data_IF_611822276366
#
_entry.id   IF_611822276366
#
_cell.length_a   1.000
_cell.length_b   1.000
_cell.length_c   1.000
_cell.angle_alpha   90.00
_cell.angle_beta   90.00
_cell.angle_gamma   90.00
#
_symmetry.space_group_name_H-M   'P 1'
#
loop_
_entity.id
_entity.type
_entity.pdbx_description
1 polymer ?
#
# COMPACT_ATOMS: atom_id res chain seq x y z
N UNK A 1 -21.71 -1.00 -9.85
CA UNK A 1 -22.38 -2.47 -9.91
C UNK A 1 -23.81 -2.19 -8.49
N UNK A 2 -23.24 -1.83 -7.77
CA UNK A 2 -24.57 -1.53 -6.63
C UNK A 2 -25.70 -0.58 -6.89
N UNK A 3 -25.26 0.93 -7.74
CA UNK A 3 -26.19 1.67 -8.25
C UNK A 3 -27.30 0.75 -9.36
N UNK A 4 -27.08 0.23 -10.14
CA UNK A 4 -27.65 -0.16 -11.03
C UNK A 4 -28.38 -1.23 -10.45
N UNK A 5 -28.22 -1.85 -9.20
CA UNK A 5 -29.28 -2.80 -8.81
C UNK A 5 -30.53 -2.19 -8.12
N UNK A 6 -30.43 -0.43 -8.18
CA UNK A 6 -31.59 -0.11 -7.12
C UNK A 6 -32.47 0.58 -8.90
N UNK A 7 -31.92 0.32 -9.61
CA UNK A 7 -33.05 0.81 -11.27
C UNK A 7 -32.95 2.21 -11.54
N UNK A 8 -31.84 2.94 -10.83
CA UNK A 8 -30.85 4.37 -10.85
C UNK A 8 -29.70 4.29 -11.70
N UNK A 9 -30.03 5.12 -12.89
CA UNK A 9 -29.42 5.17 -13.73
C UNK A 9 -28.72 6.44 -13.54
N UNK A 10 -27.12 6.29 -13.14
CA UNK A 10 -26.20 6.70 -12.70
C UNK A 10 -25.93 8.16 -14.08
N UNK A 11 -26.52 9.54 -13.73
CA UNK A 11 -25.65 10.75 -14.94
C UNK A 11 -26.69 11.76 -14.83
N UNK A 12 -26.40 12.73 -15.27
CA UNK A 12 -26.89 14.01 -15.04
C UNK A 12 -28.61 14.10 -15.03
N UNK A 13 -29.19 12.99 -15.20
CA UNK A 13 -30.62 12.60 -14.81
C UNK A 13 -30.97 12.38 -13.36
N UNK A 14 -30.32 11.84 -12.84
CA UNK A 14 -30.09 11.42 -11.45
C UNK A 14 -30.43 12.80 -10.39
N UNK A 15 -30.01 14.21 -10.63
CA UNK A 15 -29.68 15.40 -10.62
C UNK A 15 -31.27 16.08 -11.19
N UNK A 16 -31.77 15.54 -11.74
CA UNK A 16 -33.23 15.97 -12.47
C UNK A 16 -34.61 15.36 -11.88
N UNK A 17 -33.93 14.10 -11.79
CA UNK A 17 -35.17 12.92 -11.43
C UNK A 17 -35.60 12.83 -10.17
N UNK A 18 -34.30 12.71 -8.88
CA UNK A 18 -33.92 12.52 -7.86
C UNK A 18 -32.83 13.38 -6.99
N UNK A 19 -32.90 14.85 -6.84
CA UNK A 19 -32.55 15.48 -6.12
C UNK A 19 -32.20 15.68 -4.69
N UNK A 20 -33.10 14.73 -3.95
CA UNK A 20 -33.47 14.40 -3.03
C UNK A 20 -32.05 13.53 -2.19
N UNK A 21 -32.33 12.77 -3.14
CA UNK A 21 -31.11 11.10 -3.04
C UNK A 21 -29.24 11.68 -3.30
N UNK A 22 -29.66 13.01 -3.91
CA UNK A 22 -28.35 13.43 -4.53
C UNK A 22 -27.69 14.29 -3.59
N UNK A 23 -28.59 15.24 -3.34
CA UNK A 23 -28.24 15.83 -2.19
C UNK A 23 -27.92 14.96 -0.57
N UNK A 24 -28.93 14.43 -0.52
CA UNK A 24 -28.85 13.40 0.86
C UNK A 24 -27.40 12.57 1.03
N UNK A 25 -27.03 12.30 -0.21
CA UNK A 25 -25.80 11.08 -0.49
C UNK A 25 -24.55 12.33 -0.41
N UNK A 26 -24.55 13.37 -0.67
CA UNK A 26 -23.09 14.80 -0.83
C UNK A 26 -22.99 15.12 0.80
N UNK A 27 -24.63 15.20 1.44
CA UNK A 27 -24.42 15.52 2.60
C UNK A 27 -23.93 14.68 3.98
N UNK A 28 -24.29 13.20 3.34
CA UNK A 28 -24.16 12.27 4.31
C UNK A 28 -21.89 11.99 3.95
N UNK A 29 -21.79 11.98 2.56
CA UNK A 29 -20.61 11.76 2.36
C UNK A 29 -19.72 12.98 3.68
N UNK A 30 -19.60 14.27 3.42
CA UNK A 30 -19.49 15.57 3.82
C UNK A 30 -19.84 15.53 5.15
N UNK A 31 -20.90 15.09 5.92
CA UNK A 31 -20.62 14.79 7.29
C UNK A 31 -20.09 13.62 7.81
N UNK A 32 -20.26 12.53 6.74
CA UNK A 32 -19.41 11.19 7.40
C UNK A 32 -17.81 11.65 7.33
N UNK A 33 -17.41 12.52 6.51
CA UNK A 33 -15.67 12.44 6.41
C UNK A 33 -16.00 13.64 7.47
N UNK A 34 -16.15 14.92 7.80
CA UNK A 34 -16.76 15.70 9.34
C UNK A 34 -16.32 14.61 10.24
N UNK A 35 -17.10 13.52 10.95
CA UNK A 35 -17.13 12.85 11.48
C UNK A 35 -16.11 11.29 11.92
N UNK A 36 -15.69 11.15 10.34
CA UNK A 36 -14.19 10.63 10.10
C UNK A 36 -13.00 11.39 10.59
N UNK A 37 -12.73 12.23 10.28
CA UNK A 37 -11.82 13.03 10.84
C UNK A 37 -11.84 13.32 12.83
N UNK A 38 -13.64 13.72 12.87
CA UNK A 38 -13.66 14.14 14.47
C UNK A 38 -13.24 12.59 15.04
N UNK A 39 -13.51 11.49 14.39
CA UNK A 39 -13.05 10.21 15.50
C UNK A 39 -11.75 9.77 14.90
N UNK A 40 -10.64 10.31 13.78
CA UNK A 40 -9.38 9.91 14.00
C UNK A 40 -8.42 10.62 14.59
N UNK A 41 -8.57 12.04 15.14
CA UNK A 41 -8.29 12.38 15.60
C UNK A 41 -7.51 11.46 17.30
N UNK A 42 -9.06 11.25 17.75
CA UNK A 42 -8.92 10.95 19.07
C UNK A 42 -8.00 9.20 19.31
N UNK A 43 -8.44 8.40 18.03
CA UNK A 43 -8.14 7.08 17.51
C UNK A 43 -6.78 7.29 17.04
N UNK A 44 -6.06 8.12 16.80
CA UNK A 44 -4.90 8.13 16.48
C UNK A 44 -3.65 8.36 17.59
N UNK A 45 -4.60 8.94 18.86
CA UNK A 45 -4.01 9.05 20.44
C UNK A 45 -3.20 7.31 20.89
N UNK A 46 -4.60 6.83 20.39
CA UNK A 46 -4.75 5.17 21.07
C UNK A 46 -3.54 4.46 20.39
N UNK A 47 -3.58 4.63 18.80
CA UNK A 47 -2.95 3.91 17.92
C UNK A 47 -1.47 4.48 17.79
N UNK A 48 -1.13 5.38 18.03
CA UNK A 48 0.74 6.44 18.78
C UNK A 48 1.05 4.97 20.08
N UNK A 49 0.01 5.21 21.31
CA UNK A 49 0.28 4.59 22.35
C UNK A 49 0.85 3.08 21.58
N UNK A 50 0.23 2.71 21.57
CA UNK A 50 0.85 0.87 20.86
C UNK A 50 1.67 0.80 20.06
N UNK A 51 1.85 1.66 19.25
CA UNK A 51 3.70 1.99 18.34
C UNK A 51 4.39 2.07 19.94
N UNK A 52 3.99 2.74 20.63
CA UNK A 52 5.45 3.06 21.82
C UNK A 52 5.44 1.90 22.52
N UNK A 53 5.00 0.90 22.13
CA UNK A 53 4.82 -0.53 23.49
C UNK A 53 6.40 -1.00 22.63
N UNK A 54 6.95 -1.36 23.52
CA UNK A 54 8.51 -1.83 23.45
C UNK A 54 8.40 -2.98 22.19
N UNK A 55 9.31 -3.24 21.36
CA UNK A 55 9.73 -4.21 20.05
C UNK A 55 9.44 -5.54 21.10
N UNK A 56 10.26 -5.86 22.28
CA UNK A 56 10.05 -6.63 23.03
C UNK A 56 8.78 -7.64 23.21
N UNK A 57 7.85 -6.93 23.52
CA UNK A 57 6.14 -7.44 23.95
C UNK A 57 5.72 -6.78 22.41
N UNK A 58 5.86 -6.18 21.65
CA UNK A 58 5.14 -5.58 20.74
C UNK A 58 4.93 -7.10 19.81
N UNK A 59 6.41 -7.67 19.18
CA UNK A 59 6.58 -9.24 18.25
C UNK A 59 5.78 -9.68 18.45
N UNK A 60 5.90 -10.56 19.87
CA UNK A 60 5.34 -11.93 20.25
C UNK A 60 3.39 -11.71 20.29
N UNK A 61 3.12 -10.55 20.72
CA UNK A 61 1.78 -10.29 21.04
C UNK A 61 0.98 -10.04 19.93
N UNK A 62 1.71 -9.64 18.11
CA UNK A 62 1.40 -9.77 17.25
C UNK A 62 1.66 -10.47 16.26
N UNK A 63 2.81 -11.84 16.80
CA UNK A 63 2.64 -13.22 16.22
C UNK A 63 1.44 -13.74 17.02
N UNK A 64 1.38 -13.72 18.09
CA UNK A 64 -0.03 -14.39 18.81
C UNK A 64 -1.61 -14.19 18.07
N UNK A 65 -1.94 -12.58 17.79
CA UNK A 65 -2.85 -12.21 17.00
C UNK A 65 -2.60 -12.99 15.73
N UNK A 66 -1.40 -12.65 15.04
CA UNK A 66 -1.63 -13.25 13.34
C UNK A 66 -2.10 -15.25 13.25
N UNK A 67 -1.16 -15.61 14.48
CA UNK A 67 -1.25 -16.96 14.55
C UNK A 67 -2.93 -17.53 14.78
N UNK A 68 -3.51 -16.79 15.43
CA UNK A 68 -5.32 -16.92 15.76
C UNK A 68 -5.89 -16.36 15.01
N UNK A 69 -5.56 -15.43 13.79
CA UNK A 69 -6.37 -14.57 12.71
C UNK A 69 -6.15 -15.46 11.70
N UNK A 70 -5.20 -16.14 11.31
CA UNK A 70 -5.02 -16.81 10.27
C UNK A 70 -5.81 -18.08 10.26
N UNK A 71 -5.82 -18.95 11.18
CA UNK A 71 -6.53 -19.99 11.84
C UNK A 71 -8.05 -19.71 12.08
N UNK A 72 -8.27 -18.71 12.64
CA UNK A 72 -9.34 -18.32 12.48
C UNK A 72 -10.62 -18.20 11.14
N UNK A 73 -9.90 -17.85 10.37
CA UNK A 73 -9.97 -17.40 9.03
C UNK A 73 -10.36 -19.03 7.73
N UNK A 74 -9.17 -19.63 7.94
CA UNK A 74 -8.46 -20.91 6.67
C UNK A 74 -9.28 -22.22 7.57
N UNK A 75 -8.57 -22.05 9.55
CA UNK A 75 -9.12 -23.78 9.58
C UNK A 75 -8.03 -24.39 9.37
N UNK A 76 -6.80 -24.32 8.74
CA UNK A 76 -5.54 -24.72 7.82
C UNK A 76 -4.53 -24.60 8.34
N UNK A 77 -4.60 -25.90 8.82
CA UNK A 77 -2.87 -25.99 9.36
C UNK A 77 -1.72 -25.46 8.65
N UNK A 78 -2.26 -26.08 6.92
CA UNK A 78 -0.74 -25.28 5.97
C UNK A 78 -0.96 -23.69 5.61
N UNK A 79 -2.07 -23.42 5.92
CA UNK A 79 -1.88 -22.11 6.10
C UNK A 79 -0.94 -21.33 7.30
N UNK A 80 -1.09 -22.03 8.64
CA UNK A 80 0.14 -21.46 9.69
C UNK A 80 1.36 -22.29 9.20
N UNK A 81 1.54 -23.34 8.76
CA UNK A 81 2.60 -23.84 8.21
C UNK A 81 3.92 -22.56 6.92
N UNK A 82 2.49 -22.18 6.21
CA UNK A 82 2.39 -21.37 5.43
C UNK A 82 3.12 -19.65 5.75
N UNK A 83 2.24 -19.33 6.99
CA UNK A 83 2.63 -18.21 8.05
C UNK A 83 3.68 -18.26 8.29
N UNK A 84 4.79 -19.65 9.25
CA UNK A 84 5.49 -19.52 9.64
C UNK A 84 6.72 -19.81 8.62
N UNK A 85 6.97 -20.10 7.60
CA UNK A 85 7.66 -19.86 6.47
C UNK A 85 7.98 -18.63 5.88
N UNK A 86 6.93 -18.02 5.72
CA UNK A 86 7.21 -16.51 5.57
C UNK A 86 7.65 -15.72 6.51
N UNK A 87 7.00 -15.94 7.88
CA UNK A 87 7.51 -15.15 8.84
C UNK A 87 9.19 -15.36 9.13
N UNK A 88 9.48 -16.81 8.94
CA UNK A 88 11.19 -16.68 8.94
C UNK A 88 11.64 -16.50 7.24
N UNK A 89 11.52 -16.06 6.66
CA UNK A 89 11.92 -15.37 5.22
C UNK A 89 11.78 -14.09 5.34
N UNK A 90 10.70 -13.45 6.26
CA UNK A 90 11.30 -11.99 6.67
C UNK A 90 12.04 -12.12 7.75
N UNK A 91 11.91 -12.47 8.85
CA UNK A 91 13.39 -12.27 9.54
C UNK A 91 14.81 -12.52 8.71
N UNK A 92 14.77 -13.52 7.65
CA UNK A 92 16.12 -13.53 7.01
C UNK A 92 15.92 -11.94 5.99
N UNK A 93 15.22 -12.11 5.69
CA UNK A 93 15.01 -10.90 4.93
C UNK A 93 15.46 -9.63 5.48
N UNK A 94 14.91 -9.26 6.62
CA UNK A 94 15.67 -8.36 7.61
C UNK A 94 16.84 -8.35 8.24
N UNK A 95 17.67 -9.58 8.59
CA UNK A 95 19.38 -9.93 8.50
C UNK A 95 20.20 -9.47 7.49
N UNK A 96 19.18 -9.37 6.12
CA UNK A 96 20.06 -8.97 5.00
C UNK A 96 20.10 -7.60 4.54
N UNK A 97 19.52 -6.81 5.66
CA UNK A 97 19.00 -5.73 5.44
C UNK A 97 18.01 -5.35 4.04
N UNK A 98 17.07 -6.29 3.81
CA UNK A 98 16.75 -5.93 2.13
C UNK A 98 15.56 -4.79 2.70
N UNK A 99 15.24 -3.68 2.20
CA UNK A 99 14.15 -2.82 2.85
C UNK A 99 13.18 -3.53 3.06
N UNK A 100 11.91 -3.63 3.23
CA UNK A 100 10.55 -4.45 3.56
C UNK A 100 9.65 -3.85 2.37
N UNK A 101 9.54 -2.71 2.39
CA UNK A 101 8.87 -1.58 1.43
C UNK A 101 9.29 -2.17 -0.04
N UNK A 102 9.78 -2.20 -0.58
CA UNK A 102 10.04 -2.63 -2.22
C UNK A 102 9.37 -3.93 -2.35
N UNK A 103 9.54 -4.90 -1.46
CA UNK A 103 9.45 -6.11 -1.03
C UNK A 103 7.57 -6.34 -1.67
N UNK A 104 7.25 -5.59 -0.59
CA UNK A 104 5.66 -5.71 -0.80
C UNK A 104 4.95 -4.98 -1.65
N UNK A 105 6.01 -4.13 -2.05
CA UNK A 105 5.24 -2.86 -3.51
C UNK A 105 5.76 -4.16 -4.69
N UNK A 106 6.66 -4.97 -4.62
CA UNK A 106 6.62 -6.18 -5.66
C UNK A 106 5.69 -7.12 -5.45
N UNK A 107 5.32 -7.64 -4.48
CA UNK A 107 3.99 -8.31 -4.39
C UNK A 107 2.95 -8.24 -4.72
N UNK A 108 2.77 -6.97 -4.58
CA UNK A 108 1.24 -6.51 -4.84
C UNK A 108 1.46 -5.80 -6.04
N UNK A 109 2.04 -5.21 -6.57
CA UNK A 109 1.95 -5.21 -8.24
C UNK A 109 2.42 -6.50 -9.03
N UNK A 110 3.00 -7.31 -8.68
CA UNK A 110 3.51 -8.31 -9.68
C UNK A 110 2.28 -9.23 -10.05
N UNK A 111 1.43 -9.40 -9.09
CA UNK A 111 -0.28 -10.20 -9.47
C UNK A 111 -0.99 -8.78 -10.51
N UNK A 112 -1.10 -7.79 -10.54
CA UNK A 112 -1.33 -7.07 -11.19
C UNK A 112 -0.75 -6.66 -12.55
N UNK A 113 0.72 -6.71 -12.64
CA UNK A 113 1.71 -6.61 -13.76
C UNK A 113 1.30 -8.10 -14.26
N UNK A 114 1.37 -9.20 -13.77
CA UNK A 114 1.32 -10.36 -14.60
C UNK A 114 -0.19 -10.81 -15.30
N UNK A 115 -1.33 -10.27 -14.60
CA UNK A 115 -2.47 -9.86 -15.31
C UNK A 115 -2.50 -9.20 -16.54
N UNK A 116 -1.60 -8.07 -16.53
CA UNK A 116 -1.95 -6.54 -17.40
C UNK A 116 -0.73 -7.46 -18.65
N UNK A 117 -0.11 -8.10 -18.41
CA UNK A 117 0.69 -8.69 -18.95
C UNK A 117 0.04 -9.69 -20.36
N UNK A 118 -0.54 -10.45 -19.54
CA UNK A 118 -1.19 -11.71 -19.40
C UNK A 118 -2.40 -11.55 -20.40
N UNK A 119 -3.54 -10.19 -20.09
CA UNK A 119 -3.91 -9.12 -20.87
C UNK A 119 -3.67 -8.71 -22.44
N UNK A 120 -2.65 -8.55 -22.69
CA UNK A 120 -1.81 -7.32 -23.34
C UNK A 120 -1.64 -8.67 -24.61
N UNK A 121 -1.12 -9.81 -24.25
CA UNK A 121 -0.42 -10.82 -24.82
C UNK A 121 -1.95 -11.68 -25.47
N UNK A 122 -2.96 -11.64 -24.98
CA UNK A 122 -4.27 -12.44 -25.28
C UNK A 122 -4.76 -11.33 -26.52
N UNK A 123 -4.58 -9.95 -26.51
CA UNK A 123 -5.38 -9.35 -27.00
C UNK A 123 -3.92 -8.76 -28.13
N UNK A 124 -2.94 -9.13 -28.18
CA UNK A 124 -2.26 -8.86 -29.41
C UNK A 124 -2.08 -10.34 -29.78
N UNK A 125 -2.75 -11.36 -29.59
CA UNK A 125 -2.49 -12.82 -30.03
C UNK A 125 -0.73 -13.35 -30.14
N UNK A 126 -0.27 -12.97 -29.10
CA UNK A 126 0.73 -13.24 -28.53
C UNK A 126 2.27 -12.33 -28.75
N UNK A 127 1.64 -11.33 -29.72
CA UNK A 127 2.84 -10.51 -30.06
C UNK A 127 3.58 -9.72 -28.79
N UNK A 128 5.28 -10.04 -28.77
CA UNK A 128 5.56 -9.15 -27.66
C UNK A 128 6.08 -7.80 -27.97
N UNK A 129 5.78 -7.47 -29.77
CA UNK A 129 6.10 -6.17 -30.10
C UNK A 129 4.87 -4.76 -29.61
N UNK A 130 3.96 -5.55 -29.49
CA UNK A 130 2.68 -4.60 -28.80
C UNK A 130 2.90 -4.00 -27.01
N UNK A 131 3.95 -4.65 -26.54
CA UNK A 131 4.11 -3.87 -24.95
C UNK A 131 5.19 -2.66 -25.38
N UNK A 132 5.54 -2.37 -26.94
CA UNK A 132 6.16 -1.46 -27.04
C UNK A 132 5.56 -0.30 -27.96
N UNK A 133 4.88 -0.62 -29.10
CA UNK A 133 4.76 -0.46 -29.94
C UNK A 133 3.89 0.64 -30.04
N UNK A 134 3.12 0.98 -28.65
CA UNK A 134 2.66 2.49 -28.56
C UNK A 134 3.07 3.35 -28.36
N UNK A 135 3.03 4.51 -29.21
CA UNK A 135 3.44 5.93 -28.55
C UNK A 135 3.33 6.01 -26.77
N UNK A 136 2.14 5.98 -26.16
CA UNK A 136 2.23 6.00 -25.02
C UNK A 136 3.23 4.83 -24.02
N UNK A 137 2.74 3.55 -24.28
CA UNK A 137 4.13 2.63 -23.50
C UNK A 137 5.20 2.87 -24.49
N UNK A 138 5.85 3.38 -25.34
CA UNK A 138 7.43 4.03 -25.81
C UNK A 138 7.62 5.41 -24.57
N UNK A 139 6.90 6.38 -24.37
CA UNK A 139 6.84 7.56 -23.33
C UNK A 139 7.28 6.79 -21.99
N UNK A 140 6.05 5.90 -21.85
CA UNK A 140 6.02 5.36 -20.12
C UNK A 140 7.52 4.69 -19.80
N UNK A 141 8.18 3.78 -20.69
CA UNK A 141 9.58 3.26 -20.74
C UNK A 141 10.72 3.90 -20.81
N UNK A 142 10.57 5.35 -21.68
CA UNK A 142 11.58 6.10 -21.48
C UNK A 142 11.49 6.94 -20.06
N UNK A 143 10.36 7.37 -19.75
CA UNK A 143 10.78 7.85 -18.09
C UNK A 143 11.17 6.89 -17.18
N UNK A 144 10.23 5.83 -17.31
CA UNK A 144 11.07 4.59 -16.37
C UNK A 144 12.82 4.49 -16.26
N UNK A 145 13.36 4.17 -17.55
CA UNK A 145 14.50 4.18 -17.80
C UNK A 145 15.40 5.31 -17.50
N UNK A 146 14.83 6.91 -17.61
CA UNK A 146 15.44 7.67 -17.41
C UNK A 146 15.58 8.06 -15.85
N UNK A 147 13.92 7.94 -15.11
CA UNK A 147 13.82 7.83 -13.49
C UNK A 147 14.77 6.51 -13.31
N UNK A 148 15.18 5.28 -13.67
CA UNK A 148 16.01 4.04 -12.94
C UNK A 148 17.71 5.22 -13.04
N UNK A 149 17.86 5.45 -14.21
CA UNK A 149 19.31 5.73 -14.61
C UNK A 149 19.63 7.17 -13.80
N UNK A 150 18.81 7.78 -14.13
CA UNK A 150 19.62 8.91 -13.41
C UNK A 150 19.47 9.75 -11.79
N UNK A 151 19.04 8.50 -10.99
CA UNK A 151 19.64 8.49 -9.82
C UNK A 151 20.72 7.42 -9.52
N UNK A 152 21.03 6.83 -10.52
CA UNK A 152 22.43 5.95 -10.54
C UNK A 152 23.65 6.65 -10.92
N UNK A 153 23.78 7.54 -11.69
CA UNK A 153 24.40 8.84 -12.29
C UNK A 153 24.67 9.76 -11.49
N UNK A 154 23.48 10.59 -10.64
CA UNK A 154 23.09 12.09 -9.85
C UNK A 154 23.43 11.32 -8.39
N UNK A 155 22.22 10.23 -8.22
CA UNK A 155 23.24 9.96 -6.78
C UNK A 155 24.65 9.84 -6.21
N UNK A 156 25.93 9.67 -7.03
CA UNK A 156 26.64 10.16 -6.31
C UNK A 156 26.97 11.66 -5.53
N UNK A 157 26.07 12.54 -6.08
CA UNK A 157 26.30 14.02 -6.18
C UNK A 157 24.71 14.59 -4.88
N UNK A 158 24.03 13.61 -4.55
CA UNK A 158 22.48 14.09 -4.00
C UNK A 158 22.94 12.77 -2.96
N UNK A 159 23.84 12.67 -1.98
CA UNK A 159 24.05 11.77 -0.73
C UNK A 159 22.94 13.26 0.57
N UNK A 160 21.43 12.54 0.81
CA UNK A 160 20.77 13.51 1.90
C UNK A 160 21.69 13.51 3.05
N UNK A 161 22.36 14.39 3.48
CA UNK A 161 22.47 14.22 5.20
C UNK A 161 21.80 13.71 5.96
N UNK A 162 21.52 12.62 6.22
CA UNK A 162 20.52 11.97 7.39
C UNK A 162 21.84 11.91 8.38
N UNK A 163 22.66 12.91 9.16
CA UNK A 163 23.76 12.58 10.29
C UNK A 163 23.50 13.50 10.86
N UNK A 164 23.18 13.39 12.22
CA UNK A 164 23.56 14.72 13.55
C UNK A 164 22.76 15.63 13.91
N UNK A 165 21.68 14.97 14.74
CA UNK A 165 21.26 16.15 15.48
C UNK A 165 20.63 15.74 17.02
N UNK A 166 21.33 14.41 17.15
CA UNK A 166 20.75 13.67 18.51
C UNK A 166 22.21 14.01 19.83
N UNK A 167 22.99 14.41 19.47
CA UNK A 167 24.32 14.46 20.35
C UNK A 167 25.21 15.30 20.98
N UNK A 168 24.22 16.77 20.55
CA UNK A 168 24.54 17.84 21.59
C UNK A 168 23.60 18.62 22.57
N UNK A 169 22.92 17.64 23.25
CA UNK A 169 22.57 18.64 24.23
C UNK A 169 22.45 17.43 25.94
N UNK A 170 23.93 17.00 26.05
CA UNK A 170 24.01 15.91 27.39
C UNK A 170 25.47 16.13 27.65
N UNK A 171 25.96 17.43 27.83
CA UNK A 171 26.93 16.98 28.35
C UNK A 171 27.34 18.81 29.25
N UNK A 172 26.24 18.84 29.96
CA UNK A 172 26.73 20.08 31.11
C UNK A 172 27.06 18.61 32.19
N UNK A 173 28.89 19.57 32.16
CA UNK A 173 29.15 19.72 33.85
C UNK A 173 29.39 20.51 34.05
N UNK A 174 29.53 21.36 34.94
CA UNK A 174 29.72 22.25 36.02
C UNK A 174 29.57 23.66 35.73
#
# INVERSE_FOLDING_TARGET
>A
AMLLALNITPGPLLFQDNPDVVWGLIAALFIGNIMLLALNIPMVSIFVRVLSIPSNYLMPAVAMISFVGIYGISGSTFDLMVMIAFGVLGWLLRKLDVPLVPIILGVLLGDQMEKNLRRTMTISDGDLWALVDSPLSIALWSFAIIGFILPIFAGRYFRPKAADSHEMEGSDPD
#
